data_IF_931055323216
#
_entry.id   IF_931055323216
#
_cell.length_a   1.000
_cell.length_b   1.000
_cell.length_c   1.000
_cell.angle_alpha   90.00
_cell.angle_beta   90.00
_cell.angle_gamma   90.00
#
_symmetry.space_group_name_H-M   'P 1'
#
loop_
_entity.id
_entity.type
_entity.pdbx_description
1 polymer ?
#
# COMPACT_ATOMS: atom_id res chain seq x y z
N UNK A 1 1.01 1.59 -16.70
CA UNK A 1 1.59 0.60 -17.83
C UNK A 1 0.23 -0.85 -18.00
N UNK A 2 1.15 -1.38 -16.99
CA UNK A 2 0.78 -2.97 -16.46
C UNK A 2 -0.70 -3.19 -16.41
N UNK A 3 -1.19 -2.03 -15.59
CA UNK A 3 -2.77 -2.44 -15.23
C UNK A 3 -3.86 -2.05 -16.84
N UNK A 4 -3.25 -1.14 -17.53
CA UNK A 4 -3.92 -0.55 -18.56
C UNK A 4 -3.98 -1.46 -19.94
N UNK A 5 -2.38 -2.35 -20.11
CA UNK A 5 -2.55 -3.54 -20.65
C UNK A 5 -3.70 -4.80 -20.21
N UNK A 6 -2.94 -5.29 -19.47
CA UNK A 6 -4.33 -6.17 -19.07
C UNK A 6 -5.68 -5.54 -19.37
N UNK A 7 -6.17 -4.11 -19.03
CA UNK A 7 -7.48 -3.82 -19.15
C UNK A 7 -7.96 -3.79 -20.66
N UNK A 8 -6.75 -3.33 -21.38
CA UNK A 8 -6.90 -3.91 -23.06
C UNK A 8 -7.13 -5.04 -23.36
N UNK A 9 -6.09 -5.92 -23.30
CA UNK A 9 -6.43 -7.37 -22.94
C UNK A 9 -7.78 -8.05 -23.04
N UNK A 10 -8.34 -7.94 -21.47
CA UNK A 10 -9.63 -8.25 -21.22
C UNK A 10 -10.34 -7.39 -21.95
N UNK A 11 -10.58 -6.38 -22.49
CA UNK A 11 -11.30 -5.64 -23.41
C UNK A 11 -11.68 -6.65 -24.65
N UNK A 12 -10.34 -6.65 -25.85
CA UNK A 12 -10.06 -7.16 -26.67
C UNK A 12 -10.21 -8.60 -26.67
N UNK A 13 -10.26 -9.33 -25.56
CA UNK A 13 -10.25 -11.15 -25.52
C UNK A 13 -12.04 -11.36 -25.63
N UNK A 14 -12.96 -9.57 -24.92
CA UNK A 14 -14.51 -10.25 -25.19
C UNK A 14 -14.84 -9.63 -26.74
N UNK A 15 -14.41 -9.01 -27.04
CA UNK A 15 -14.70 -8.42 -28.45
C UNK A 15 -14.23 -9.61 -29.50
N UNK A 16 -13.09 -10.72 -29.22
CA UNK A 16 -12.63 -11.35 -29.78
C UNK A 16 -14.00 -12.94 -29.40
N UNK A 17 -14.52 -13.35 -28.65
CA UNK A 17 -15.55 -14.07 -28.28
C UNK A 17 -16.65 -13.91 -28.76
N UNK A 18 -16.80 -12.53 -28.93
CA UNK A 18 -18.25 -12.07 -29.28
C UNK A 18 -18.05 -12.20 -30.82
N UNK A 19 -17.20 -11.83 -31.95
CA UNK A 19 -16.83 -11.65 -33.05
C UNK A 19 -16.73 -13.34 -33.40
N UNK A 20 -16.64 -14.40 -32.84
CA UNK A 20 -16.25 -15.69 -33.23
C UNK A 20 -17.47 -16.55 -32.84
N UNK A 21 -18.36 -15.88 -32.02
CA UNK A 21 -20.23 -16.46 -31.66
C UNK A 21 -20.94 -15.94 -33.17
N UNK A 22 -20.42 -14.39 -33.32
CA UNK A 22 -21.02 -13.89 -34.42
C UNK A 22 -20.75 -14.84 -35.74
N UNK A 23 -19.26 -15.06 -36.33
CA UNK A 23 -19.02 -15.70 -37.61
C UNK A 23 -19.81 -17.00 -37.39
N UNK A 24 -19.87 -17.81 -36.27
CA UNK A 24 -20.41 -19.34 -36.49
C UNK A 24 -21.60 -18.91 -36.49
N UNK A 25 -22.26 -17.88 -36.29
CA UNK A 25 -23.71 -17.97 -36.74
C UNK A 25 -23.87 -17.32 -38.15
N UNK A 26 -22.87 -16.40 -38.38
CA UNK A 26 -22.96 -16.46 -40.16
C UNK A 26 -23.03 -17.14 -40.89
N UNK A 27 -22.05 -18.33 -40.54
CA UNK A 27 -21.74 -19.45 -41.15
C UNK A 27 -22.91 -20.18 -41.39
N UNK A 28 -23.44 -20.87 -40.03
CA UNK A 28 -25.04 -21.22 -39.86
C UNK A 28 -25.94 -21.04 -40.48
N UNK A 29 -26.07 -19.25 -40.94
CA UNK A 29 -27.11 -18.34 -42.05
C UNK A 29 -26.28 -18.91 -43.46
N UNK A 30 -25.14 -18.69 -43.73
CA UNK A 30 -24.36 -19.35 -44.88
C UNK A 30 -25.01 -20.40 -45.68
N UNK A 31 -25.15 -21.52 -44.66
CA UNK A 31 -25.42 -22.86 -45.06
C UNK A 31 -26.54 -23.23 -45.40
N UNK A 32 -27.32 -22.63 -44.54
CA UNK A 32 -29.48 -22.35 -44.66
C UNK A 32 -29.72 -21.94 -46.19
N UNK A 33 -28.73 -20.85 -46.65
CA UNK A 33 -29.34 -19.80 -47.82
C UNK A 33 -28.37 -20.99 -49.25
N UNK A 34 -27.56 -21.46 -48.75
CA UNK A 34 -26.80 -22.90 -49.89
C UNK A 34 -27.92 -24.07 -49.67
N UNK A 35 -28.49 -24.01 -48.91
CA UNK A 35 -29.54 -25.23 -48.56
C UNK A 35 -30.36 -24.89 -49.30
N UNK A 36 -31.00 -23.82 -48.82
CA UNK A 36 -32.26 -23.34 -49.69
C UNK A 36 -32.07 -22.68 -51.46
N UNK A 37 -31.06 -22.08 -52.00
CA UNK A 37 -30.49 -22.32 -53.02
C UNK A 37 -30.74 -23.67 -53.89
N UNK A 38 -30.06 -24.83 -53.28
CA UNK A 38 -30.01 -25.91 -54.11
C UNK A 38 -31.25 -26.63 -53.88
N UNK A 39 -32.25 -26.56 -52.96
CA UNK A 39 -33.30 -27.02 -53.08
C UNK A 39 -34.44 -26.32 -53.90
N UNK A 40 -34.47 -25.15 -54.58
CA UNK A 40 -35.07 -24.04 -55.55
C UNK A 40 -34.53 -24.78 -56.59
N UNK A 41 -33.13 -25.27 -57.07
CA UNK A 41 -32.41 -25.17 -58.74
C UNK A 41 -33.14 -27.04 -58.49
N UNK A 42 -33.09 -27.56 -57.24
CA UNK A 42 -33.86 -29.01 -57.58
C UNK A 42 -35.42 -28.97 -58.01
N UNK A 43 -36.24 -28.16 -57.36
CA UNK A 43 -37.21 -27.87 -57.84
C UNK A 43 -37.64 -27.39 -59.15
N UNK A 44 -36.86 -26.67 -59.60
CA UNK A 44 -36.74 -26.27 -61.19
C UNK A 44 -36.61 -27.35 -62.11
N UNK A 45 -35.71 -27.99 -61.81
CA UNK A 45 -34.89 -29.00 -62.48
C UNK A 45 -36.02 -30.24 -62.61
N UNK A 46 -36.66 -30.62 -61.86
CA UNK A 46 -38.02 -31.33 -61.54
C UNK A 46 -39.37 -31.05 -62.56
N UNK A 47 -39.30 -29.43 -62.21
CA UNK A 47 -40.44 -28.87 -63.07
C UNK A 47 -40.02 -29.01 -64.74
N UNK A 48 -39.09 -28.91 -65.22
CA UNK A 48 -38.48 -28.54 -66.41
C UNK A 48 -38.84 -30.23 -66.78
N UNK A 49 -38.49 -31.41 -66.12
CA UNK A 49 -38.71 -32.32 -66.68
C UNK A 49 -40.12 -32.61 -66.54
N UNK A 50 -40.68 -32.30 -65.94
CA UNK A 50 -42.11 -32.53 -65.77
C UNK A 50 -42.87 -31.41 -67.11
N UNK A 51 -42.39 -30.59 -67.77
CA UNK A 51 -43.09 -30.08 -68.48
C UNK A 51 -42.81 -30.29 -69.96
N UNK A 52 -41.24 -31.43 -70.39
CA UNK A 52 -41.54 -31.65 -70.93
C UNK A 52 -41.94 -32.82 -71.60
N UNK A 53 -42.44 -33.98 -70.23
CA UNK A 53 -43.34 -34.70 -70.58
C UNK A 53 -44.50 -34.85 -70.55
N UNK A 54 -45.42 -33.50 -70.15
CA UNK A 54 -46.82 -32.91 -70.73
C UNK A 54 -46.38 -32.39 -72.02
N UNK A 55 -45.62 -31.63 -72.82
CA UNK A 55 -45.30 -30.99 -74.05
C UNK A 55 -45.32 -32.49 -75.08
N UNK A 56 -44.64 -33.64 -74.56
CA UNK A 56 -44.53 -34.51 -75.57
C UNK A 56 -46.06 -35.20 -75.68
N UNK A 57 -46.55 -35.21 -74.07
CA UNK A 57 -48.38 -35.77 -74.59
C UNK A 57 -48.96 -35.16 -74.84
N UNK A 58 -48.65 -34.12 -75.53
CA UNK A 58 -49.71 -32.92 -76.69
C UNK A 58 -48.85 -33.20 -77.94
N UNK A 59 -47.71 -32.86 -77.95
CA UNK A 59 -47.47 -33.48 -79.62
C UNK A 59 -47.99 -35.27 -79.69
N UNK A 60 -48.23 -35.70 -79.07
CA UNK A 60 -48.61 -37.28 -78.91
C UNK A 60 -49.99 -37.70 -79.31
N UNK A 61 -50.75 -36.52 -78.71
CA UNK A 61 -51.95 -36.21 -78.90
C UNK A 61 -52.58 -35.38 -80.40
N UNK A 62 -51.89 -34.94 -80.69
CA UNK A 62 -51.94 -33.88 -81.93
C UNK A 62 -51.60 -35.06 -82.87
N UNK A 63 -50.48 -35.58 -82.86
CA UNK A 63 -50.40 -37.19 -83.68
C UNK A 63 -52.16 -38.07 -83.98
N UNK A 64 -52.19 -38.64 -82.94
CA UNK A 64 -53.32 -39.01 -82.86
C UNK A 64 -54.80 -39.08 -83.68
N UNK A 65 -54.94 -37.32 -83.54
CA UNK A 65 -55.91 -37.00 -84.13
C UNK A 65 -56.21 -37.18 -85.60
N UNK A 66 -55.10 -37.43 -86.42
CA UNK A 66 -55.25 -38.24 -87.94
C UNK A 66 -55.12 -39.34 -88.01
N UNK A 67 -55.97 -40.46 -86.76
CA UNK A 67 -55.75 -41.46 -86.91
C UNK A 67 -57.47 -41.95 -86.36
N UNK A 68 -57.94 -41.15 -86.03
CA UNK A 68 -59.34 -41.50 -85.47
C UNK A 68 -61.01 -39.97 -85.68
N UNK A 69 -61.68 -41.24 -86.00
CA UNK A 69 -62.79 -40.01 -86.66
C UNK A 69 -63.94 -39.46 -85.86
N UNK A 70 -63.81 -39.57 -84.47
CA UNK A 70 -64.17 -38.14 -83.45
C UNK A 70 -63.38 -38.13 -82.44
N UNK A 71 -62.93 -36.81 -82.40
CA UNK A 71 -61.62 -35.70 -82.13
C UNK A 71 -62.20 -35.14 -80.70
N UNK A 72 -63.32 -35.12 -80.52
CA UNK A 72 -63.74 -34.67 -79.04
C UNK A 72 -63.30 -34.63 -77.82
N UNK A 73 -62.92 -35.92 -78.00
CA UNK A 73 -62.35 -36.50 -76.72
C UNK A 73 -60.97 -36.73 -76.01
N UNK A 74 -60.61 -36.38 -77.50
CA UNK A 74 -58.76 -36.21 -77.73
C UNK A 74 -58.43 -34.61 -77.07
N UNK A 75 -59.25 -33.78 -77.91
CA UNK A 75 -59.51 -31.92 -77.78
C UNK A 75 -59.98 -31.82 -76.64
N UNK A 76 -60.64 -32.30 -75.63
CA UNK A 76 -60.47 -32.13 -74.07
C UNK A 76 -59.63 -32.62 -73.41
N UNK A 77 -58.86 -33.63 -73.86
CA UNK A 77 -57.20 -34.02 -73.05
C UNK A 77 -56.46 -33.08 -73.54
N UNK A 78 -56.31 -32.58 -74.70
CA UNK A 78 -55.51 -31.56 -74.80
C UNK A 78 -55.64 -30.24 -74.64
N UNK A 79 -56.72 -30.18 -74.26
CA UNK A 79 -57.01 -28.75 -73.35
C UNK A 79 -56.45 -28.71 -72.21
N UNK A 80 -56.73 -29.57 -71.09
CA UNK A 80 -56.49 -29.66 -70.04
C UNK A 80 -54.83 -29.78 -69.92
N UNK A 81 -54.21 -30.74 -70.90
CA UNK A 81 -52.67 -30.36 -70.47
C UNK A 81 -52.16 -29.36 -70.99
N UNK A 82 -52.88 -28.71 -71.77
CA UNK A 82 -52.20 -27.25 -72.53
C UNK A 82 -52.30 -26.11 -71.21
N UNK A 83 -53.46 -26.26 -70.61
CA UNK A 83 -53.53 -25.58 -69.15
C UNK A 83 -53.09 -25.78 -68.13
N UNK A 84 -52.54 -26.83 -67.90
CA UNK A 84 -51.27 -27.49 -66.71
C UNK A 84 -49.99 -27.21 -67.36
N UNK A 85 -49.85 -26.84 -68.85
CA UNK A 85 -48.49 -26.54 -69.31
C UNK A 85 -48.40 -24.67 -68.58
N UNK A 86 -49.47 -24.04 -68.97
CA UNK A 86 -49.42 -22.97 -68.51
C UNK A 86 -49.61 -22.05 -67.21
N UNK A 87 -50.14 -23.51 -66.24
CA UNK A 87 -50.08 -22.99 -64.85
C UNK A 87 -48.54 -23.72 -64.69
N UNK A 88 -47.52 -24.34 -64.99
CA UNK A 88 -46.33 -24.81 -64.82
C UNK A 88 -45.62 -23.68 -65.39
N UNK A 89 -45.84 -23.24 -66.18
CA UNK A 89 -44.95 -22.10 -67.02
C UNK A 89 -44.78 -20.94 -66.15
N UNK A 90 -45.84 -20.50 -65.22
CA UNK A 90 -46.19 -19.61 -64.26
C UNK A 90 -45.35 -20.07 -62.94
N UNK A 91 -45.83 -21.21 -62.67
CA UNK A 91 -44.82 -21.67 -61.29
C UNK A 91 -43.26 -21.58 -61.80
N UNK A 92 -42.56 -21.73 -62.91
CA UNK A 92 -41.37 -21.78 -63.23
C UNK A 92 -40.70 -20.33 -63.05
N UNK A 93 -41.58 -19.18 -63.46
CA UNK A 93 -41.04 -17.89 -63.18
C UNK A 93 -41.12 -17.34 -62.10
N UNK A 94 -42.31 -17.41 -61.25
CA UNK A 94 -41.87 -18.06 -59.44
C UNK A 94 -40.43 -18.23 -58.70
N UNK A 95 -40.08 -19.53 -59.59
CA UNK A 95 -39.59 -20.42 -58.51
C UNK A 95 -37.60 -19.84 -59.36
N UNK A 96 -37.78 -18.95 -60.83
CA UNK A 96 -36.58 -18.09 -61.09
C UNK A 96 -36.85 -17.10 -60.42
N UNK A 97 -37.62 -16.16 -60.31
CA UNK A 97 -37.53 -15.07 -59.05
C UNK A 97 -37.15 -15.31 -57.66
N UNK A 98 -37.75 -16.50 -57.39
CA UNK A 98 -37.17 -16.57 -55.60
C UNK A 98 -35.63 -17.65 -55.67
N UNK A 99 -35.23 -17.96 -57.02
CA UNK A 99 -33.85 -18.20 -56.90
C UNK A 99 -32.72 -17.26 -56.99
N UNK A 100 -33.73 -15.89 -57.73
CA UNK A 100 -32.06 -14.94 -57.89
C UNK A 100 -32.42 -14.06 -56.46
N UNK A 101 -34.08 -14.14 -55.57
CA UNK A 101 -33.32 -13.59 -54.39
C UNK A 101 -32.98 -14.17 -53.31
N UNK A 102 -33.04 -15.28 -53.52
CA UNK A 102 -31.72 -16.57 -52.81
C UNK A 102 -30.43 -16.01 -52.80
N UNK A 103 -29.80 -16.22 -54.27
CA UNK A 103 -28.66 -16.21 -54.52
C UNK A 103 -28.20 -14.61 -54.45
N UNK A 104 -29.23 -13.46 -53.93
CA UNK A 104 -29.11 -11.94 -53.92
C UNK A 104 -28.85 -12.28 -52.32
N UNK A 105 -29.05 -13.04 -51.18
CA UNK A 105 -29.42 -12.94 -50.03
C UNK A 105 -27.43 -13.92 -49.79
N UNK A 106 -27.81 -15.08 -50.31
CA UNK A 106 -25.93 -15.94 -50.92
C UNK A 106 -25.28 -15.05 -50.59
N UNK A 107 -24.63 -14.22 -51.71
CA UNK A 107 -23.73 -13.16 -51.41
C UNK A 107 -23.49 -12.29 -50.63
N UNK A 108 -25.39 -11.82 -50.03
CA UNK A 108 -24.43 -11.19 -48.72
C UNK A 108 -24.45 -11.84 -47.64
N UNK A 109 -24.53 -12.91 -47.44
CA UNK A 109 -24.23 -14.26 -46.36
C UNK A 109 -22.62 -14.07 -46.17
N UNK A 110 -22.42 -14.52 -48.06
CA UNK A 110 -20.46 -15.15 -47.81
C UNK A 110 -20.11 -13.53 -47.55
N UNK A 111 -20.73 -12.14 -47.86
CA UNK A 111 -19.63 -11.00 -47.50
C UNK A 111 -19.74 -11.22 -46.22
N UNK A 112 -20.73 -10.80 -45.34
CA UNK A 112 -20.91 -11.04 -44.05
C UNK A 112 -19.89 -12.04 -43.06
N UNK A 113 -20.18 -13.42 -43.86
CA UNK A 113 -19.22 -13.92 -43.17
C UNK A 113 -17.43 -13.94 -43.26
N UNK A 114 -16.99 -12.84 -44.73
CA UNK A 114 -15.70 -12.99 -44.99
C UNK A 114 -15.33 -11.73 -44.04
N UNK A 115 -16.15 -11.00 -43.91
CA UNK A 115 -15.62 -10.15 -43.03
C UNK A 115 -15.80 -9.92 -41.36
N UNK A 116 -16.55 -11.06 -40.83
CA UNK A 116 -16.42 -11.20 -39.50
C UNK A 116 -15.29 -12.49 -39.03
N UNK A 117 -14.68 -13.64 -40.51
CA UNK A 117 -13.04 -13.79 -40.68
C UNK A 117 -12.04 -12.64 -40.59
N UNK A 118 -12.44 -11.64 -41.09
CA UNK A 118 -11.33 -10.53 -41.11
C UNK A 118 -11.07 -9.92 -39.96
N UNK A 119 -12.55 -9.52 -39.13
CA UNK A 119 -12.59 -9.32 -37.66
C UNK A 119 -12.08 -10.19 -36.68
N UNK A 120 -12.18 -11.48 -36.83
CA UNK A 120 -11.47 -12.32 -35.79
C UNK A 120 -9.85 -12.47 -36.20
N UNK A 121 -9.86 -12.15 -37.15
CA UNK A 121 -7.88 -12.73 -37.45
C UNK A 121 -7.77 -11.32 -36.95
N UNK A 122 -7.91 -10.21 -36.79
CA UNK A 122 -7.54 -8.57 -36.54
C UNK A 122 -7.43 -9.14 -35.04
N UNK A 123 -8.37 -8.96 -34.53
CA UNK A 123 -8.67 -9.27 -32.77
C UNK A 123 -7.65 -10.12 -32.41
N UNK A 124 -7.98 -11.65 -33.16
CA UNK A 124 -5.97 -12.33 -32.65
C UNK A 124 -5.04 -11.91 -32.73
N UNK A 125 -4.59 -11.16 -33.92
CA UNK A 125 -3.36 -11.06 -34.34
C UNK A 125 -3.55 -9.40 -33.01
N UNK A 126 -3.96 -8.53 -32.61
CA UNK A 126 -3.95 -7.82 -30.92
C UNK A 126 -3.81 -8.26 -30.15
N UNK A 127 -4.48 -9.38 -30.05
CA UNK A 127 -3.98 -10.17 -28.29
C UNK A 127 -2.73 -10.76 -28.25
N UNK A 128 -2.54 -11.14 -29.47
CA UNK A 128 -0.69 -11.61 -29.78
C UNK A 128 0.04 -10.41 -29.22
N UNK A 129 -0.31 -9.61 -29.68
CA UNK A 129 0.78 -7.91 -29.81
C UNK A 129 0.66 -7.77 -28.14
N UNK A 130 -0.29 -7.41 -27.74
CA UNK A 130 -0.67 -6.82 -26.46
C UNK A 130 -0.26 -7.75 -25.15
N UNK A 131 -0.15 -9.36 -25.18
CA UNK A 131 0.58 -10.39 -24.52
C UNK A 131 1.63 -10.26 -24.62
N UNK A 132 2.27 -10.23 -25.65
CA UNK A 132 3.82 -9.64 -25.58
C UNK A 132 4.58 -8.43 -25.10
N UNK A 133 3.63 -7.36 -25.13
CA UNK A 133 3.83 -6.36 -24.77
C UNK A 133 3.58 -6.58 -23.39
N UNK A 134 2.52 -7.24 -22.47
CA UNK A 134 2.39 -7.17 -21.19
C UNK A 134 3.41 -8.10 -20.60
N UNK A 135 4.26 -9.25 -21.22
CA UNK A 135 5.30 -9.55 -21.05
C UNK A 135 7.08 -8.90 -21.00
N UNK A 136 6.91 -8.33 -21.79
CA UNK A 136 8.03 -7.59 -21.66
C UNK A 136 8.06 -6.50 -20.58
N UNK A 137 6.89 -5.69 -20.11
CA UNK A 137 6.48 -5.09 -19.21
C UNK A 137 6.95 -5.62 -17.66
N UNK A 138 6.31 -6.87 -17.34
CA UNK A 138 6.36 -7.86 -16.32
C UNK A 138 8.13 -7.84 -16.28
N UNK A 139 8.86 -7.81 -17.32
CA UNK A 139 10.16 -7.93 -17.16
C UNK A 139 10.88 -6.93 -16.60
N UNK A 140 10.86 -5.84 -17.39
CA UNK A 140 11.08 -3.99 -17.25
C UNK A 140 10.27 -3.93 -15.08
N UNK A 141 9.03 -4.16 -14.79
CA UNK A 141 9.26 -4.08 -13.56
C UNK A 141 9.87 -4.89 -12.33
N UNK A 142 10.04 -6.06 -12.94
CA UNK A 142 10.82 -7.13 -12.13
C UNK A 142 12.36 -6.33 -12.33
N UNK A 143 12.70 -6.19 -13.17
CA UNK A 143 14.04 -5.49 -13.33
C UNK A 143 14.56 -4.26 -12.30
N UNK A 144 13.61 -3.74 -12.03
CA UNK A 144 13.42 -2.12 -11.72
C UNK A 144 12.93 -2.46 -9.95
N UNK A 145 12.64 -3.44 -9.71
CA UNK A 145 12.01 -3.71 -8.22
C UNK A 145 13.70 -3.96 -7.78
N UNK A 146 13.96 -5.05 -8.58
CA UNK A 146 15.47 -5.62 -8.00
C UNK A 146 16.53 -4.55 -8.02
N UNK A 147 16.79 -3.51 -8.71
CA UNK A 147 17.43 -2.63 -8.74
C UNK A 147 16.96 -1.70 -7.52
N UNK A 148 15.76 -1.23 -7.28
CA UNK A 148 15.40 -0.56 -6.73
C UNK A 148 15.92 -1.31 -4.68
N UNK A 149 15.93 -2.58 -4.38
CA UNK A 149 15.88 -3.16 -3.71
C UNK A 149 17.66 -2.96 -3.42
N UNK A 150 18.41 -3.66 -4.04
CA UNK A 150 20.03 -3.11 -4.04
C UNK A 150 20.35 -1.91 -4.32
N UNK A 151 19.81 -0.69 -4.29
CA UNK A 151 20.18 0.61 -4.04
C UNK A 151 19.18 0.95 -2.41
N UNK A 152 18.48 0.65 -2.39
CA UNK A 152 17.73 0.58 -0.81
C UNK A 152 18.87 -0.13 0.36
N UNK A 153 18.94 -1.49 0.38
CA UNK A 153 19.99 -1.93 0.43
C UNK A 153 21.54 -1.42 0.73
N UNK A 154 21.63 -1.35 -0.27
CA UNK A 154 23.15 0.20 -0.30
C UNK A 154 23.38 1.13 0.49
N UNK A 155 22.00 1.91 0.21
CA UNK A 155 21.96 2.91 1.02
C UNK A 155 22.05 2.96 2.20
N UNK A 156 21.26 2.01 2.82
CA UNK A 156 21.14 1.75 4.45
C UNK A 156 22.43 0.97 5.34
N UNK A 157 23.18 0.45 4.47
CA UNK A 157 24.26 0.06 4.38
C UNK A 157 25.50 0.69 4.57
N UNK A 158 25.69 1.85 3.84
CA UNK A 158 26.41 3.04 3.43
C UNK A 158 25.99 4.31 4.99
N UNK A 159 24.53 4.10 5.11
CA UNK A 159 23.61 4.86 5.74
C UNK A 159 24.65 4.87 7.32
N UNK A 160 24.52 3.46 7.63
CA UNK A 160 25.04 3.03 8.56
C UNK A 160 26.54 3.35 9.14
N UNK A 161 27.48 2.92 7.81
CA UNK A 161 29.13 3.12 8.05
C UNK A 161 29.23 4.51 8.51
N UNK A 162 28.34 5.52 7.76
CA UNK A 162 28.58 7.19 7.72
C UNK A 162 28.35 7.51 9.26
N UNK A 163 27.23 6.93 10.15
CA UNK A 163 26.78 7.35 11.37
C UNK A 163 27.39 6.55 12.42
N UNK A 164 28.02 5.28 11.61
CA UNK A 164 29.01 4.78 12.92
C UNK A 164 30.41 5.26 12.66
N UNK A 165 30.97 6.02 11.46
CA UNK A 165 32.24 6.81 11.37
C UNK A 165 32.19 8.11 12.20
N UNK A 166 31.12 8.74 12.18
CA UNK A 166 30.49 10.20 12.58
C UNK A 166 30.39 9.70 14.14
N UNK A 167 30.04 8.67 14.66
CA UNK A 167 29.70 8.44 16.30
C UNK A 167 31.54 7.75 17.10
N UNK A 168 32.26 7.03 16.04
CA UNK A 168 33.49 6.98 16.46
C UNK A 168 34.45 8.07 16.49
N UNK A 169 34.34 9.21 15.81
CA UNK A 169 35.20 10.09 15.55
C UNK A 169 34.54 11.31 16.56
N UNK A 170 33.51 10.92 17.46
CA UNK A 170 32.88 11.88 18.11
C UNK A 170 32.33 13.38 17.47
N UNK A 171 32.47 13.62 16.45
CA UNK A 171 31.49 14.34 15.20
C UNK A 171 29.82 14.31 15.69
N UNK A 172 29.26 13.06 15.77
CA UNK A 172 28.23 13.11 16.40
C UNK A 172 27.79 12.23 17.82
N UNK A 173 27.22 12.88 18.49
CA UNK A 173 26.83 11.32 19.56
C UNK A 173 25.52 10.81 19.46
N UNK A 174 26.04 9.54 19.94
CA UNK A 174 24.90 8.30 19.78
C UNK A 174 23.50 8.54 20.51
N UNK A 175 22.97 8.71 20.13
CA UNK A 175 21.21 8.48 21.12
C UNK A 175 21.05 6.83 22.01
N UNK A 176 21.92 6.44 22.97
CA UNK A 176 21.85 5.63 23.29
C UNK A 176 20.98 5.88 24.84
N UNK A 177 20.15 5.16 25.33
CA UNK A 177 19.75 5.06 26.36
C UNK A 177 20.17 4.83 27.66
N UNK A 178 20.06 5.36 28.58
CA UNK A 178 20.63 6.03 30.20
C UNK A 178 20.65 4.20 30.90
N UNK A 179 21.43 3.79 31.70
CA UNK A 179 21.33 2.84 32.28
C UNK A 179 20.08 3.01 33.59
N UNK A 180 19.34 1.97 33.86
CA UNK A 180 18.90 2.28 35.11
C UNK A 180 19.67 3.15 35.90
N UNK A 181 20.52 2.41 37.12
CA UNK A 181 21.90 3.37 37.73
C UNK A 181 21.67 4.45 36.92
N UNK A 182 21.95 4.75 35.72
CA UNK A 182 23.07 5.64 35.12
C UNK A 182 21.67 6.81 35.49
N UNK A 183 20.41 6.62 35.00
CA UNK A 183 19.07 7.84 35.39
C UNK A 183 18.63 8.16 36.32
N UNK A 184 18.81 6.76 37.81
CA UNK A 184 18.69 7.09 38.83
C UNK A 184 19.67 8.33 39.53
N UNK A 185 21.25 7.95 39.15
CA UNK A 185 22.53 9.27 39.93
C UNK A 185 22.27 10.03 38.88
N UNK A 186 22.10 10.16 37.70
CA UNK A 186 21.78 11.45 37.18
C UNK A 186 20.72 12.29 37.65
N UNK A 187 19.47 11.38 38.38
CA UNK A 187 18.13 12.48 38.67
C UNK A 187 18.76 12.98 39.95
N UNK A 188 19.46 11.96 40.71
CA UNK A 188 19.82 12.25 42.30
C UNK A 188 20.57 13.62 42.15
N UNK A 189 21.66 13.76 41.01
CA UNK A 189 22.71 14.66 41.06
C UNK A 189 21.87 15.79 40.49
N UNK A 190 21.71 15.72 39.65
CA UNK A 190 20.84 17.26 39.12
C UNK A 190 19.75 17.65 40.48
N UNK A 191 19.23 17.14 40.78
CA UNK A 191 18.26 17.66 42.14
C UNK A 191 19.05 18.11 43.36
N UNK A 192 20.11 17.65 43.61
CA UNK A 192 21.32 17.90 44.19
C UNK A 192 20.80 17.15 45.61
N UNK A 193 20.29 16.10 45.82
CA UNK A 193 19.88 14.77 46.80
C UNK A 193 21.19 14.31 47.18
N UNK A 194 21.67 13.91 45.94
CA UNK A 194 23.33 12.93 46.62
C UNK A 194 23.76 14.18 47.27
N UNK A 195 24.55 14.93 46.73
CA UNK A 195 25.13 16.28 47.41
C UNK A 195 24.46 16.89 48.89
N UNK A 196 22.84 16.81 49.00
CA UNK A 196 22.39 16.79 50.42
C UNK A 196 23.00 15.83 51.10
N UNK A 197 23.18 14.59 50.44
CA UNK A 197 23.64 13.25 51.75
C UNK A 197 25.11 13.19 52.02
N UNK A 198 25.54 13.81 50.69
CA UNK A 198 27.65 14.02 51.01
C UNK A 198 27.20 14.80 51.79
N UNK A 199 27.03 16.46 51.86
CA UNK A 199 27.42 17.37 53.49
C UNK A 199 26.65 16.43 54.70
N UNK A 200 25.53 15.83 54.64
CA UNK A 200 25.00 15.20 55.94
C UNK A 200 26.06 14.01 56.39
N UNK A 201 26.97 13.24 55.22
CA UNK A 201 27.71 12.29 56.09
C UNK A 201 28.96 13.54 56.50
N UNK A 202 29.55 14.46 56.01
CA UNK A 202 30.59 15.33 56.30
C UNK A 202 30.40 15.80 57.69
N UNK A 203 29.35 16.14 58.43
CA UNK A 203 28.64 16.27 59.56
C UNK A 203 29.05 15.60 60.52
N UNK A 204 28.18 13.99 60.07
CA UNK A 204 28.53 12.79 60.84
C UNK A 204 30.04 12.74 61.22
N UNK A 205 30.87 12.97 60.14
CA UNK A 205 32.12 12.66 60.22
C UNK A 205 32.41 13.78 61.08
N UNK A 206 32.24 14.66 60.89
CA UNK A 206 32.63 16.28 62.23
C UNK A 206 32.45 15.66 63.47
N UNK A 207 31.32 14.94 63.47
CA UNK A 207 30.71 15.14 65.15
C UNK A 207 31.73 13.58 65.80
N UNK A 208 31.43 12.81 64.82
CA UNK A 208 32.01 11.19 65.17
C UNK A 208 33.77 11.33 65.44
N UNK A 209 34.34 12.05 64.62
CA UNK A 209 35.86 11.87 64.03
C UNK A 209 36.38 13.45 63.68
N UNK A 210 36.29 14.42 64.64
CA UNK A 210 36.62 15.90 64.34
C UNK A 210 37.78 15.86 63.33
N UNK A 211 38.06 16.83 62.57
CA UNK A 211 39.15 17.02 61.87
C UNK A 211 40.11 18.19 62.41
N UNK A 212 41.13 18.03 62.94
CA UNK A 212 41.92 18.98 63.48
C UNK A 212 41.76 20.20 61.92
N UNK A 213 42.16 21.26 61.96
CA UNK A 213 41.93 22.86 61.11
C UNK A 213 43.34 22.68 60.32
N UNK A 214 44.12 22.05 61.14
CA UNK A 214 45.57 21.75 60.41
C UNK A 214 45.95 20.50 59.39
N UNK A 215 44.59 19.94 59.19
CA UNK A 215 45.12 18.28 58.59
C UNK A 215 45.18 19.40 57.10
N UNK A 216 46.10 18.10 56.66
CA UNK A 216 46.50 17.97 55.15
C UNK A 216 45.68 17.41 54.12
N UNK A 217 46.29 18.57 52.72
CA UNK A 217 44.81 18.15 51.36
C UNK A 217 45.08 16.54 51.51
N UNK A 218 45.28 15.74 51.74
CA UNK A 218 45.29 14.38 51.81
C UNK A 218 44.38 13.75 52.73
N UNK A 219 44.49 13.81 53.64
CA UNK A 219 43.83 14.20 54.67
C UNK A 219 41.90 14.19 54.63
N UNK A 220 42.06 15.76 54.00
CA UNK A 220 40.37 16.14 53.66
C UNK A 220 39.64 15.46 52.67
N UNK A 221 40.73 14.87 51.69
CA UNK A 221 40.41 14.19 50.45
C UNK A 221 39.53 12.95 50.46
N UNK A 222 40.26 12.16 51.60
CA UNK A 222 40.52 10.80 51.87
C UNK A 222 39.04 11.03 53.00
N UNK A 223 38.84 11.85 53.89
CA UNK A 223 37.37 12.19 54.36
C UNK A 223 36.00 12.20 53.19
N UNK A 224 36.39 13.42 52.45
CA UNK A 224 35.59 13.43 51.40
C UNK A 224 35.23 12.55 50.72
N UNK A 225 36.00 11.46 50.33
CA UNK A 225 35.54 10.03 49.43
C UNK A 225 35.04 9.21 50.55
N UNK A 226 35.32 8.98 51.87
CA UNK A 226 34.45 8.31 52.86
C UNK A 226 33.31 8.72 53.04
N UNK A 227 32.53 10.04 52.86
CA UNK A 227 31.59 10.72 52.96
C UNK A 227 30.89 10.17 51.95
N UNK A 228 31.40 10.66 50.65
CA UNK A 228 30.56 10.40 49.34
C UNK A 228 30.18 8.91 49.30
N UNK A 229 31.27 7.47 49.91
CA UNK A 229 31.13 6.11 49.99
C UNK A 229 30.02 5.98 50.83
N UNK A 230 29.45 6.83 51.96
CA UNK A 230 28.58 6.59 52.33
C UNK A 230 27.36 7.08 52.08
N UNK A 231 27.60 8.18 51.49
CA UNK A 231 26.37 8.54 50.82
C UNK A 231 26.05 8.18 49.89
N UNK A 232 26.87 6.83 48.81
CA UNK A 232 26.08 5.83 47.58
C UNK A 232 25.71 5.01 48.25
N UNK A 233 26.42 4.21 49.59
CA UNK A 233 25.83 3.63 50.51
C UNK A 233 24.13 3.02 50.89
N UNK A 234 24.06 4.52 51.26
CA UNK A 234 22.34 5.42 52.02
C UNK A 234 21.69 5.02 50.76
N UNK A 235 22.49 6.01 49.78
CA UNK A 235 20.79 6.03 48.06
C UNK A 235 20.67 4.71 47.45
N UNK A 236 21.53 3.91 47.14
CA UNK A 236 21.61 2.45 46.78
C UNK A 236 20.18 2.15 46.95
N UNK A 237 19.56 1.77 47.54
CA UNK A 237 17.61 1.17 47.96
C UNK A 237 17.05 2.05 46.47
N UNK A 238 17.45 3.36 46.23
CA UNK A 238 16.81 4.32 45.01
C UNK A 238 17.43 3.27 43.66
N UNK A 239 18.62 3.04 43.78
CA UNK A 239 18.82 2.61 42.54
C UNK A 239 18.06 1.34 42.35
N UNK A 240 18.25 0.53 43.64
CA UNK A 240 17.37 -0.84 42.85
C UNK A 240 15.80 -0.43 42.59
N UNK A 241 15.16 0.69 43.28
CA UNK A 241 14.06 1.19 42.44
C UNK A 241 13.68 1.18 41.08
N UNK A 242 14.97 2.03 41.01
CA UNK A 242 14.54 2.48 39.38
C UNK A 242 15.13 1.14 38.41
N UNK A 243 16.10 -0.20 39.16
CA UNK A 243 16.75 -0.85 38.07
C UNK A 243 15.27 -1.85 38.03
N UNK A 244 14.45 -2.19 39.22
CA UNK A 244 13.29 -3.06 39.31
C UNK A 244 12.43 -2.36 38.22
N UNK A 245 11.87 -1.19 38.06
CA UNK A 245 10.98 -0.36 36.92
C UNK A 245 12.18 -0.39 35.56
N UNK A 246 12.64 0.17 35.12
CA UNK A 246 13.49 0.73 34.08
C UNK A 246 14.70 -0.80 33.39
N UNK A 247 15.09 -1.45 34.18
CA UNK A 247 15.62 -2.75 33.55
C UNK A 247 14.76 -3.15 32.49
N UNK A 248 15.71 -3.74 31.28
CA UNK A 248 14.84 -4.88 30.90
C UNK A 248 14.65 -6.30 31.38
N UNK A 249 13.19 -6.96 31.18
CA UNK A 249 13.12 -8.07 31.75
C UNK A 249 14.18 -9.47 31.40
N UNK A 250 13.84 -10.15 32.07
CA UNK A 250 14.68 -11.52 31.79
C UNK A 250 14.90 -12.27 30.65
N UNK A 251 13.84 -12.07 29.63
CA UNK A 251 13.73 -12.54 28.16
C UNK A 251 14.25 -11.49 27.00
N UNK A 252 14.32 -9.85 27.30
CA UNK A 252 15.35 -8.93 26.45
C UNK A 252 16.16 -8.31 26.59
N UNK A 253 16.71 -8.02 25.76
CA UNK A 253 18.17 -7.12 25.99
C UNK A 253 18.56 -6.02 26.56
N UNK A 254 19.29 -5.46 26.97
CA UNK A 254 19.08 -4.82 28.10
C UNK A 254 19.66 -3.15 27.04
N UNK A 255 19.78 -3.85 25.47
CA UNK A 255 20.05 -2.28 24.06
C UNK A 255 18.64 -1.92 24.15
N UNK A 256 17.36 -2.50 24.45
CA UNK A 256 16.19 -1.80 23.57
C UNK A 256 15.05 -0.62 24.53
N UNK A 257 14.81 0.03 24.41
CA UNK A 257 14.09 0.92 24.83
C UNK A 257 12.53 0.39 25.33
N UNK A 258 12.02 0.82 26.34
CA UNK A 258 10.96 0.46 26.35
C UNK A 258 10.33 1.44 27.26
N UNK A 259 8.92 2.74 26.66
CA UNK A 259 8.05 3.18 28.10
C UNK A 259 7.24 2.59 28.48
N UNK A 260 7.10 2.10 29.90
CA UNK A 260 6.30 1.20 30.45
C UNK A 260 4.81 1.79 31.27
N UNK A 261 3.70 1.46 31.26
CA UNK A 261 2.41 2.33 32.46
C UNK A 261 3.57 2.50 33.58
N UNK A 262 4.34 1.48 34.34
CA UNK A 262 4.75 1.60 35.74
C UNK A 262 5.68 2.61 35.90
N UNK A 263 6.67 2.96 34.64
CA UNK A 263 7.66 4.17 34.68
C UNK A 263 7.17 5.13 34.64
N UNK A 264 6.33 5.39 33.61
CA UNK A 264 5.19 6.71 34.02
C UNK A 264 4.49 6.72 34.80
N UNK A 265 4.17 6.10 35.69
CA UNK A 265 3.42 6.08 37.22
C UNK A 265 3.87 6.34 38.02
N UNK A 266 5.42 5.96 38.41
CA UNK A 266 6.59 5.88 39.15
C UNK A 266 6.97 7.39 39.05
N UNK A 267 7.08 8.10 38.15
CA UNK A 267 7.61 9.44 37.71
C UNK A 267 6.42 10.35 38.20
N UNK A 268 5.13 9.98 37.68
CA UNK A 268 4.01 10.83 38.19
C UNK A 268 3.45 10.54 39.37
N UNK A 269 3.83 9.25 39.91
CA UNK A 269 2.41 9.64 41.24
C UNK A 269 3.65 9.00 42.25
N UNK A 270 4.90 8.57 42.45
CA UNK A 270 5.11 7.87 43.41
C UNK A 270 6.13 9.16 44.45
N UNK A 271 5.38 10.67 44.47
CA UNK A 271 5.83 11.65 44.96
C UNK A 271 7.19 11.82 45.26
N UNK A 272 8.34 11.16 45.18
CA UNK A 272 9.99 11.59 45.63
C UNK A 272 10.82 12.07 44.21
N UNK A 273 9.74 12.13 43.14
CA UNK A 273 11.27 12.67 41.65
C UNK A 273 10.47 13.95 42.01
N UNK A 274 8.80 14.19 42.27
CA UNK A 274 8.50 15.60 41.91
C UNK A 274 8.59 16.47 43.17
N UNK A 275 9.16 15.98 44.31
CA UNK A 275 9.25 16.36 45.61
C UNK A 275 11.13 16.93 45.45
N UNK A 276 11.95 16.18 44.60
CA UNK A 276 12.65 15.92 44.25
C UNK A 276 13.19 17.24 43.61
N UNK A 277 12.47 17.28 42.90
CA UNK A 277 12.35 18.89 41.88
C UNK A 277 11.94 20.23 42.65
N UNK A 278 11.84 20.11 43.47
CA UNK A 278 11.03 21.23 44.55
C UNK A 278 11.89 22.03 44.46
N UNK A 279 11.75 23.26 45.70
CA UNK A 279 12.41 24.46 45.49
C UNK A 279 13.85 24.32 46.15
N UNK A 280 14.08 23.32 46.64
CA UNK A 280 15.51 22.81 47.44
C UNK A 280 16.41 22.62 46.44
N UNK A 281 15.95 21.76 44.77
CA UNK A 281 17.20 21.72 44.02
C UNK A 281 17.49 22.41 43.68
N UNK A 282 18.89 22.10 43.25
CA UNK A 282 19.65 23.79 42.62
C UNK A 282 19.50 24.46 41.50
N UNK A 283 18.82 23.37 40.72
CA UNK A 283 18.48 23.71 39.23
C UNK A 283 17.26 24.61 39.26
N UNK A 284 16.22 24.10 40.19
CA UNK A 284 14.85 24.57 40.14
C UNK A 284 14.91 25.92 41.20
N UNK A 285 16.03 26.10 42.39
CA UNK A 285 16.03 27.55 43.21
C UNK A 285 16.91 28.69 42.05
N UNK A 286 17.51 28.29 41.14
CA UNK A 286 18.32 29.36 40.19
C UNK A 286 17.15 29.88 39.36
N UNK A 287 16.46 28.90 38.83
CA UNK A 287 15.79 29.28 37.69
C UNK A 287 14.44 30.18 39.00
N UNK A 288 14.22 29.72 39.91
CA UNK A 288 13.47 31.05 40.46
C UNK A 288 13.49 32.17 41.17
N UNK A 289 15.25 31.88 41.53
CA UNK A 289 15.98 33.56 41.46
C UNK A 289 15.64 34.04 40.46
N UNK A 290 16.05 33.64 39.11
CA UNK A 290 15.98 33.97 37.68
C UNK A 290 14.52 34.91 37.28
N UNK A 291 14.73 36.34 37.11
CA UNK A 291 13.79 37.18 36.77
C UNK A 291 13.38 36.99 35.17
N UNK A 292 15.00 36.53 33.92
CA UNK A 292 14.33 36.76 32.50
C UNK A 292 13.80 35.38 32.56
N UNK A 293 12.95 35.31 31.68
CA UNK A 293 12.05 34.24 31.74
C UNK A 293 13.00 33.33 30.82
N UNK A 294 13.43 34.14 29.54
CA UNK A 294 14.82 33.47 28.33
C UNK A 294 15.60 32.90 29.23
N UNK A 295 16.08 32.80 30.58
CA UNK A 295 17.80 32.83 31.14
C UNK A 295 17.03 31.27 31.64
N UNK A 296 15.74 31.73 32.51
CA UNK A 296 15.33 30.58 33.20
C UNK A 296 14.98 29.09 32.43
N UNK A 297 15.00 29.28 30.75
CA UNK A 297 14.70 28.42 29.72
C UNK A 297 16.02 28.28 29.59
N UNK A 298 17.09 28.50 29.58
CA UNK A 298 18.70 28.51 29.23
C UNK A 298 18.84 27.48 30.71
N UNK A 299 18.24 27.64 31.47
CA UNK A 299 19.00 27.09 32.52
C UNK A 299 18.38 25.59 33.03
N UNK A 300 17.17 25.77 32.69
CA UNK A 300 16.36 24.33 32.60
C UNK A 300 16.90 23.68 31.48
N UNK A 301 16.93 23.63 30.33
CA UNK A 301 17.58 23.06 29.43
C UNK A 301 18.47 22.94 29.64
N UNK A 302 20.01 23.88 29.69
CA UNK A 302 21.29 24.01 30.27
C UNK A 302 21.41 22.60 31.14
N UNK A 303 21.14 22.87 31.94
CA UNK A 303 21.25 21.87 32.93
C UNK A 303 20.46 20.31 33.48
N UNK A 304 19.10 20.49 32.65
CA UNK A 304 19.20 19.09 32.58
C UNK A 304 19.09 17.91 31.54
N UNK A 305 19.18 19.25 30.39
CA UNK A 305 19.26 18.33 29.30
C UNK A 305 21.02 18.35 28.63
N UNK A 306 21.74 19.33 29.45
CA UNK A 306 22.69 19.84 28.63
C UNK A 306 22.78 20.22 27.17
N UNK A 307 21.98 20.70 26.43
CA UNK A 307 21.90 21.77 25.38
C UNK A 307 21.24 23.17 25.67
N UNK A 308 21.59 24.53 24.88
CA UNK A 308 20.46 25.47 24.69
C UNK A 308 19.41 24.53 24.16
N UNK A 309 18.03 25.50 25.00
CA UNK A 309 16.95 25.63 24.61
C UNK A 309 16.67 25.96 23.16
N UNK A 310 16.01 25.56 22.48
CA UNK A 310 15.20 26.06 20.78
C UNK A 310 14.55 27.17 20.71
N UNK A 311 14.18 27.93 19.78
CA UNK A 311 13.51 29.23 20.45
C UNK A 311 11.89 28.90 20.41
N UNK A 312 11.21 27.91 20.17
CA UNK A 312 10.08 27.19 20.60
C UNK A 312 9.78 26.78 22.15
N UNK A 313 10.97 25.92 22.61
CA UNK A 313 10.97 25.67 23.80
C UNK A 313 10.92 27.37 24.98
N UNK A 314 12.15 27.97 23.96
CA UNK A 314 12.13 29.23 25.26
C UNK A 314 10.91 30.22 24.94
N UNK A 315 9.84 29.78 24.56
CA UNK A 315 8.60 30.73 24.36
C UNK A 315 7.56 30.16 24.51
N UNK A 316 7.57 27.90 25.15
CA UNK A 316 6.49 27.57 25.68
C UNK A 316 6.87 27.91 26.97
N UNK A 317 8.24 27.90 27.81
CA UNK A 317 8.93 28.31 28.99
C UNK A 317 8.27 30.01 29.71
N UNK A 318 8.38 30.83 28.56
CA UNK A 318 7.62 32.08 28.87
C UNK A 318 5.76 31.89 29.12
N UNK A 319 5.48 31.37 28.04
CA UNK A 319 3.93 31.14 28.21
C UNK A 319 3.70 30.85 29.29
N UNK A 320 4.26 30.13 30.12
CA UNK A 320 3.96 29.01 31.40
C UNK A 320 4.33 29.63 32.03
N UNK A 321 5.30 30.84 32.74
CA UNK A 321 5.47 31.86 33.72
C UNK A 321 4.83 33.19 33.53
N UNK A 322 4.13 33.28 32.10
CA UNK A 322 3.04 34.66 32.08
C UNK A 322 2.21 34.55 32.89
N UNK A 323 2.18 35.97 34.25
CA UNK A 323 0.87 36.12 34.49
C UNK A 323 0.84 34.98 35.72
N UNK A 324 1.94 34.16 36.32
CA UNK A 324 1.28 33.10 37.07
C UNK A 324 1.59 33.94 38.98
N UNK A 325 2.54 34.64 38.60
CA UNK A 325 2.59 35.49 40.15
C UNK A 325 2.90 34.65 41.17
N UNK A 326 2.50 34.88 42.58
CA UNK A 326 2.94 33.86 43.28
C UNK A 326 2.74 32.42 43.30
N UNK A 327 2.51 31.83 41.93
CA UNK A 327 2.74 30.73 41.64
C UNK A 327 3.91 30.04 41.37
N UNK A 328 4.86 31.37 40.48
CA UNK A 328 5.61 30.56 39.63
C UNK A 328 6.44 29.55 40.33
N UNK A 329 7.31 29.05 41.57
CA UNK A 329 7.89 28.23 41.89
C UNK A 329 7.13 27.11 41.71
N UNK A 330 6.36 26.64 42.16
CA UNK A 330 4.81 25.61 41.87
C UNK A 330 5.43 25.43 40.11
N UNK A 331 5.40 26.41 39.11
CA UNK A 331 5.31 26.14 37.94
C UNK A 331 6.49 25.72 37.37
N UNK A 332 7.75 26.50 38.18
CA UNK A 332 9.31 25.78 37.67
C UNK A 332 9.50 24.34 38.05
N UNK A 333 9.33 24.25 39.74
CA UNK A 333 8.97 22.71 39.71
C UNK A 333 8.54 22.07 38.87
N UNK A 334 7.13 22.22 38.51
CA UNK A 334 6.67 20.97 37.45
C UNK A 334 7.13 21.25 36.18
N UNK A 335 7.71 22.19 35.53
CA UNK A 335 8.74 22.16 34.56
C UNK A 335 9.87 21.06 34.18
N UNK A 336 10.48 21.65 35.87
CA UNK A 336 11.59 20.51 36.04
C UNK A 336 11.52 19.18 35.87
N UNK A 337 10.30 18.73 36.71
CA UNK A 337 9.78 17.68 36.81
C UNK A 337 9.75 16.83 35.58
N UNK A 338 8.96 17.83 34.46
CA UNK A 338 8.68 17.21 33.22
C UNK A 338 9.54 17.03 32.53
N UNK A 339 10.54 17.64 32.54
CA UNK A 339 11.98 17.94 31.94
C UNK A 339 12.66 16.48 31.92
N UNK A 340 12.76 15.65 34.03
CA UNK A 340 13.19 14.68 34.22
C UNK A 340 11.96 13.66 33.77
N UNK A 341 11.09 13.66 33.73
CA UNK A 341 9.75 12.73 33.24
C UNK A 341 10.06 12.33 31.23
N UNK A 342 10.97 13.30 30.81
CA UNK A 342 10.92 13.45 29.33
C UNK A 342 11.57 12.36 28.77
N UNK A 343 11.00 12.12 27.75
CA UNK A 343 11.84 10.84 26.68
C UNK A 343 13.68 11.53 26.67
N UNK A 344 13.96 12.75 26.20
CA UNK A 344 15.19 13.25 26.35
C UNK A 344 15.81 12.96 27.30
N UNK A 345 16.03 13.33 28.35
CA UNK A 345 16.63 13.25 29.80
C UNK A 345 16.54 11.76 30.23
N UNK A 346 16.10 10.91 29.27
CA UNK A 346 16.60 9.06 29.49
C UNK A 346 17.42 8.46 28.42
N UNK A 347 17.84 9.69 27.58
CA UNK A 347 19.21 9.54 26.41
C UNK A 347 20.43 10.15 26.76
N UNK A 348 21.59 9.10 26.43
CA UNK A 348 22.97 10.20 26.37
C UNK A 348 23.10 10.89 25.19
N UNK A 349 23.32 11.69 25.18
CA UNK A 349 23.82 13.00 24.04
C UNK A 349 25.39 12.58 24.19
#
# INVERSE_FOLDING_TARGET
>A
ELASLQAELSTISRGFEQSQAELTAARDAQQAVDQQCAEIQQRMDAHAANQALLQHSVDALAASFKLVSSTEPLQAAQDVILAELQLRSGQVGQMQSDLSAAQAARVTAIVRTTELEQQCTAHSQTIVQVTQQLAAARDVVAERQSKLTISKDSSSELWSAVSQDAARNLSVARLSPLSPEQLCWSTLRITGQLDNYIQAEIAELEKSSPSSADADASARRRRQQQAVRAAFDKLRSYADVFVSLYASGPDKTQDDFFASVDQALYTANSGSVFAWAGPSAPVTRQAIETSDDALVAEELYGCLLCRPPTDIETELVKDQLVGVGEGRAAVIQEMVWSLLASAEFRFSY
#
